data_IF_692736456671
#
_entry.id   IF_692736456671
#
_cell.length_a   1.000
_cell.length_b   1.000
_cell.length_c   1.000
_cell.angle_alpha   90.00
_cell.angle_beta   90.00
_cell.angle_gamma   90.00
#
_symmetry.space_group_name_H-M   'P 1'
#
loop_
_entity.id
_entity.type
_entity.pdbx_description
1 polymer ?
#
# COMPACT_ATOMS: atom_id res chain seq x y z
N UNK A 1 2.42 -0.05 17.75
CA UNK A 1 1.69 -0.16 16.43
C UNK A 1 1.60 -1.60 15.86
N UNK A 2 0.63 -2.05 16.04
CA UNK A 2 1.02 -3.96 15.51
C UNK A 2 0.37 -3.35 13.62
N UNK A 3 2.14 -3.83 13.11
CA UNK A 3 1.93 -3.51 11.35
C UNK A 3 1.13 -4.79 11.09
N UNK A 4 0.25 -4.65 10.51
CA UNK A 4 -0.31 -6.25 10.15
C UNK A 4 0.33 -6.98 8.79
N UNK A 5 0.57 -8.10 8.52
CA UNK A 5 1.33 -8.62 7.40
C UNK A 5 0.16 -8.58 6.31
N UNK A 6 1.03 -7.56 5.68
CA UNK A 6 0.21 -6.87 4.60
C UNK A 6 0.59 -7.69 3.01
N UNK A 7 -0.39 -8.79 2.94
CA UNK A 7 0.07 -9.38 1.75
C UNK A 7 0.47 -8.47 0.43
N UNK A 8 1.41 -8.74 -0.29
CA UNK A 8 1.48 -7.83 -1.74
C UNK A 8 0.68 -7.76 -2.54
N UNK A 9 0.40 -9.05 -2.33
CA UNK A 9 -0.84 -9.53 -3.49
C UNK A 9 -2.14 -8.76 -3.71
N UNK A 10 -2.34 -8.80 -1.96
CA UNK A 10 -4.01 -8.31 -1.55
C UNK A 10 -3.96 -6.68 -1.62
N UNK A 11 -2.90 -6.06 -1.64
CA UNK A 11 -2.25 -4.43 -1.39
C UNK A 11 -2.28 -4.23 -2.49
N UNK A 12 -1.93 -4.85 -4.20
CA UNK A 12 -2.19 -4.05 -5.57
C UNK A 12 -3.57 -4.69 -5.69
N UNK A 13 -4.19 -5.40 -5.27
CA UNK A 13 -5.45 -5.58 -6.21
C UNK A 13 -6.29 -4.75 -5.25
N UNK A 14 -6.13 -4.07 -3.72
CA UNK A 14 -7.04 -3.06 -3.51
C UNK A 14 -6.29 -1.72 -4.15
N UNK A 15 -5.17 -1.61 -4.48
CA UNK A 15 -5.02 -0.44 -5.23
C UNK A 15 -5.17 -0.20 -6.67
N UNK A 16 -5.86 -1.68 -7.44
CA UNK A 16 -6.48 -1.71 -8.86
C UNK A 16 -8.14 -1.17 -8.22
N UNK A 17 -8.27 -2.33 -7.59
CA UNK A 17 -9.95 -1.74 -7.12
C UNK A 17 -9.73 0.14 -7.18
N UNK A 18 -9.19 0.81 -6.03
CA UNK A 18 -9.05 2.32 -5.56
C UNK A 18 -8.90 2.73 -7.17
N UNK A 19 -7.70 2.55 -7.69
CA UNK A 19 -7.78 2.92 -9.20
C UNK A 19 -8.40 3.00 -10.48
N UNK A 20 -9.78 2.57 -10.03
CA UNK A 20 -10.62 1.82 -11.34
C UNK A 20 -12.14 2.77 -10.45
N UNK A 21 -12.00 2.91 -9.63
CA UNK A 21 -13.53 3.62 -8.62
C UNK A 21 -13.04 5.14 -8.50
N UNK A 22 -11.42 5.64 -8.49
CA UNK A 22 -11.74 7.02 -8.16
C UNK A 22 -10.66 7.25 -9.83
N UNK A 23 -10.90 6.79 -10.26
CA UNK A 23 -10.09 7.10 -12.02
C UNK A 23 -8.51 7.70 -12.05
N UNK A 24 -7.99 7.31 -10.93
CA UNK A 24 -6.36 7.43 -10.90
C UNK A 24 -5.53 7.25 -11.39
N UNK A 25 -4.36 7.58 -11.22
CA UNK A 25 -3.14 7.22 -11.53
C UNK A 25 -2.66 5.71 -10.63
N UNK A 26 -1.58 4.84 -11.08
CA UNK A 26 -1.16 3.73 -10.35
C UNK A 26 -0.57 3.86 -9.10
N UNK A 27 0.15 4.56 -9.28
CA UNK A 27 1.05 5.29 -8.04
C UNK A 27 0.14 5.53 -6.98
N UNK A 28 -0.43 7.12 -7.43
CA UNK A 28 -1.72 7.88 -6.61
C UNK A 28 -2.76 6.22 -5.61
N UNK A 29 -2.75 5.77 -6.53
CA UNK A 29 -4.07 4.47 -5.64
C UNK A 29 -3.15 4.22 -4.46
N UNK A 30 -2.34 3.66 -4.34
CA UNK A 30 -0.91 3.14 -3.92
C UNK A 30 -0.47 4.15 -3.03
N UNK A 31 -0.06 5.26 -2.85
CA UNK A 31 -0.14 6.14 -2.04
C UNK A 31 -1.27 6.47 -1.32
N UNK A 32 -2.51 7.05 -1.80
CA UNK A 32 -4.20 6.67 -0.90
C UNK A 32 -3.86 5.54 0.01
N UNK A 33 -3.52 4.32 -0.44
CA UNK A 33 -3.87 3.17 0.39
C UNK A 33 -2.77 3.15 1.70
N UNK A 34 -1.60 3.77 1.17
CA UNK A 34 -0.17 3.29 2.15
C UNK A 34 -0.65 4.92 3.39
N UNK A 35 -1.43 6.11 2.77
CA UNK A 35 -1.79 7.09 3.47
C UNK A 35 -2.78 6.21 4.68
N UNK A 36 -3.61 5.65 3.71
CA UNK A 36 -4.77 4.96 4.82
C UNK A 36 -3.87 3.86 6.04
N UNK A 37 -3.07 3.57 6.08
CA UNK A 37 -1.99 2.53 6.96
C UNK A 37 -1.04 3.48 7.70
N UNK A 38 -1.14 4.40 7.72
CA UNK A 38 -0.53 5.72 8.56
C UNK A 38 1.09 6.18 7.61
N UNK A 39 1.15 5.56 6.61
CA UNK A 39 2.58 5.95 6.40
C UNK A 39 2.33 7.06 5.22
N UNK A 40 3.29 8.25 5.11
CA UNK A 40 3.64 9.22 4.18
C UNK A 40 2.94 8.76 2.58
N UNK A 41 3.83 8.11 2.21
CA UNK A 41 3.58 7.65 0.59
C UNK A 41 4.22 5.92 0.58
N UNK A 42 3.65 5.39 -0.69
CA UNK A 42 3.98 4.10 -1.04
C UNK A 42 5.65 3.55 -1.03
N UNK A 43 6.47 4.45 -0.97
CA UNK A 43 7.83 4.59 -1.41
C UNK A 43 8.30 4.57 0.76
N UNK A 44 7.64 5.19 0.94
CA UNK A 44 8.12 5.07 2.62
C UNK A 44 7.17 3.35 3.32
N UNK A 45 6.12 2.94 3.11
CA UNK A 45 5.70 1.79 3.27
C UNK A 45 6.47 0.82 2.59
N UNK A 46 6.97 1.05 1.26
CA UNK A 46 7.61 -0.14 0.72
C UNK A 46 8.95 -0.64 1.06
N UNK A 47 9.69 0.52 2.06
CA UNK A 47 10.88 0.63 2.68
C UNK A 47 10.62 -0.24 4.10
N UNK A 48 9.82 0.61 4.69
CA UNK A 48 9.14 -0.12 5.72
C UNK A 48 9.38 -1.89 5.75
N UNK A 49 8.01 -2.20 5.38
CA UNK A 49 7.17 -3.19 4.96
C UNK A 49 9.06 -4.24 4.69
N UNK A 50 9.23 -3.59 3.48
CA UNK A 50 11.00 -4.63 3.35
C UNK A 50 11.43 -4.63 4.26
N UNK A 51 12.24 -3.54 5.26
CA UNK A 51 12.79 -4.07 6.40
C UNK A 51 12.44 -4.55 7.37
N UNK A 52 10.77 -4.39 7.86
CA UNK A 52 10.53 -5.77 8.70
C UNK A 52 10.57 -7.41 7.86
N UNK A 53 10.58 -7.24 7.02
CA UNK A 53 9.84 -8.73 6.48
C UNK A 53 8.44 -9.05 6.16
N UNK A 54 7.65 -7.89 6.64
CA UNK A 54 6.33 -7.94 6.48
C UNK A 54 5.20 -8.31 5.20
N UNK A 55 6.46 -7.74 4.04
CA UNK A 55 5.85 -8.47 2.82
C UNK A 55 5.63 -9.58 2.84
N UNK A 56 4.32 -10.20 2.75
CA UNK A 56 4.06 -11.68 2.40
C UNK A 56 3.53 -11.72 1.11
#
# INVERSE_FOLDING_TARGET
MICPQVSRKRFNETAKKVKRKEHITGAEARDQLARGYGYTDFSEMNLHMMKMGHWK
#
